data_IF_082726745340
#
_entry.id   IF_082726745340
#
_cell.length_a   1.000
_cell.length_b   1.000
_cell.length_c   1.000
_cell.angle_alpha   90.00
_cell.angle_beta   90.00
_cell.angle_gamma   90.00
#
_symmetry.space_group_name_H-M   'P 1'
#
loop_
_entity.id
_entity.type
_entity.pdbx_description
1 polymer ?
#
# COMPACT_ATOMS: atom_id res chain seq x y z
N UNK A 1 1.30 -7.29 16.72
CA UNK A 1 1.26 -6.15 16.29
C UNK A 1 0.37 -5.46 15.04
N UNK A 2 -0.22 -4.38 14.51
CA UNK A 2 -0.40 -4.28 13.09
C UNK A 2 0.34 -3.29 12.53
N UNK A 3 1.21 -4.16 11.98
CA UNK A 3 2.28 -3.45 11.46
C UNK A 3 1.94 -2.63 9.90
N UNK A 4 1.73 -1.63 9.66
CA UNK A 4 1.04 -1.15 8.48
C UNK A 4 2.22 -0.77 7.50
N UNK A 5 3.48 -0.77 7.62
CA UNK A 5 4.62 -0.45 6.86
C UNK A 5 5.16 -1.97 5.42
N UNK A 6 5.65 -1.80 5.01
CA UNK A 6 6.37 -2.76 4.15
C UNK A 6 7.96 -2.82 4.97
N UNK A 7 8.41 -4.11 4.93
CA UNK A 7 9.51 -4.31 4.93
C UNK A 7 9.61 -4.71 3.68
N UNK A 8 10.89 -3.84 3.45
CA UNK A 8 11.73 -3.13 1.83
C UNK A 8 12.99 -4.27 1.84
N UNK A 9 13.37 -5.12 1.32
CA UNK A 9 14.80 -6.26 0.57
C UNK A 9 14.25 -5.91 -0.45
N UNK A 10 16.06 -5.53 -0.76
CA UNK A 10 16.69 -5.13 -1.91
C UNK A 10 17.32 -6.40 -2.36
N UNK A 11 16.90 -7.19 -3.56
CA UNK A 11 17.30 -8.19 -4.15
C UNK A 11 18.25 -7.94 -5.25
N UNK A 12 19.03 -6.84 -5.53
CA UNK A 12 20.74 -6.10 -6.29
C UNK A 12 21.72 -7.45 -6.36
N UNK A 13 21.95 -8.16 -5.23
CA UNK A 13 23.27 -9.53 -5.40
C UNK A 13 22.35 -10.52 -4.91
N UNK A 14 22.46 -11.52 -5.68
CA UNK A 14 22.84 -13.09 -5.54
C UNK A 14 23.18 -13.41 -3.41
N UNK A 15 24.00 -12.75 -3.35
CA UNK A 15 25.18 -12.80 -2.15
C UNK A 15 23.59 -12.27 -0.71
N UNK A 16 22.61 -11.75 -1.30
CA UNK A 16 21.86 -11.71 -0.22
C UNK A 16 20.34 -12.26 0.08
N UNK A 17 20.21 -13.13 -1.00
CA UNK A 17 19.13 -14.09 -1.98
C UNK A 17 18.83 -14.80 -0.18
N UNK A 18 20.01 -15.64 0.34
CA UNK A 18 19.68 -16.57 1.74
C UNK A 18 19.49 -15.54 2.69
N UNK A 19 20.02 -14.53 2.93
CA UNK A 19 19.50 -13.54 4.01
C UNK A 19 17.84 -12.84 3.82
N UNK A 20 17.68 -12.88 3.01
CA UNK A 20 16.41 -12.31 2.38
C UNK A 20 15.41 -13.31 2.75
N UNK A 21 15.56 -14.74 2.09
CA UNK A 21 14.77 -15.34 2.24
C UNK A 21 14.31 -16.34 3.48
N UNK A 22 15.67 -16.19 4.41
CA UNK A 22 16.03 -16.39 5.91
C UNK A 22 14.97 -14.95 6.57
N UNK A 23 14.82 -13.86 6.74
CA UNK A 23 13.78 -13.24 7.43
C UNK A 23 12.72 -13.17 7.16
N UNK A 24 12.31 -13.49 5.34
CA UNK A 24 10.68 -13.39 4.98
C UNK A 24 9.77 -14.81 6.00
N UNK A 25 10.87 -15.64 5.98
CA UNK A 25 10.93 -17.44 6.85
C UNK A 25 10.54 -16.83 7.93
N UNK A 26 11.37 -16.19 8.52
CA UNK A 26 11.04 -15.97 9.97
C UNK A 26 9.69 -15.28 10.62
N UNK A 27 9.64 -14.27 9.69
CA UNK A 27 8.26 -12.95 9.84
C UNK A 27 7.25 -14.19 9.70
N UNK A 28 6.90 -14.71 8.22
CA UNK A 28 5.71 -15.83 8.46
C UNK A 28 5.59 -16.99 9.39
N UNK A 29 7.33 -17.57 9.81
CA UNK A 29 6.60 -18.22 11.10
C UNK A 29 6.07 -18.07 11.93
N UNK A 30 6.65 -16.69 12.51
CA UNK A 30 6.51 -16.05 13.77
C UNK A 30 5.58 -15.65 14.11
N UNK A 31 4.59 -15.18 12.56
CA UNK A 31 3.22 -14.65 12.86
C UNK A 31 1.74 -16.34 12.50
N UNK A 32 2.45 -16.78 12.77
CA UNK A 32 1.69 -18.40 13.00
C UNK A 32 0.94 -19.33 11.80
N UNK A 33 1.82 -18.79 10.64
CA UNK A 33 1.40 -19.70 9.62
C UNK A 33 2.16 -21.10 9.95
N UNK A 34 1.11 -22.36 8.96
CA UNK A 34 1.52 -23.25 9.14
C UNK A 34 3.21 -23.87 8.59
N UNK A 35 3.51 -24.53 8.34
CA UNK A 35 5.03 -25.38 7.80
C UNK A 35 4.96 -25.22 6.60
N UNK A 36 3.50 -26.00 6.26
CA UNK A 36 3.11 -26.37 4.51
C UNK A 36 3.28 -24.36 4.13
N UNK A 37 2.56 -23.94 4.43
CA UNK A 37 1.97 -22.37 4.09
C UNK A 37 3.59 -22.02 3.96
N UNK A 38 4.30 -21.67 4.80
CA UNK A 38 5.93 -21.13 5.44
C UNK A 38 6.63 -21.75 4.04
N UNK A 39 6.68 -23.17 3.95
CA UNK A 39 7.02 -23.95 2.72
C UNK A 39 6.49 -23.20 1.22
N UNK A 40 5.48 -23.47 1.04
CA UNK A 40 4.83 -22.63 -0.43
C UNK A 40 5.47 -20.95 -0.40
N UNK A 41 5.39 -20.15 0.57
CA UNK A 41 5.77 -18.60 0.65
C UNK A 41 7.24 -18.67 0.69
N UNK A 42 8.23 -19.82 0.77
CA UNK A 42 9.61 -19.65 0.44
C UNK A 42 10.17 -20.17 -0.48
N UNK A 43 8.91 -20.65 -1.40
CA UNK A 43 9.04 -21.19 -3.00
C UNK A 43 8.90 -19.76 -3.77
N UNK A 44 7.82 -19.49 -3.46
CA UNK A 44 7.17 -17.98 -3.94
C UNK A 44 8.05 -17.06 -3.63
N UNK A 45 9.12 -16.53 -2.71
CA UNK A 45 10.02 -15.63 -2.73
C UNK A 45 11.81 -16.21 -3.45
N UNK A 46 11.76 -17.76 -3.52
CA UNK A 46 12.77 -18.22 -4.42
C UNK A 46 12.86 -17.56 -5.94
N UNK A 47 11.49 -18.38 -6.64
CA UNK A 47 10.92 -17.87 -7.31
C UNK A 47 10.81 -16.27 -8.00
N UNK A 48 10.31 -15.30 -7.17
CA UNK A 48 10.60 -13.78 -7.12
C UNK A 48 12.21 -13.50 -7.27
N UNK A 49 12.91 -13.76 -6.44
CA UNK A 49 14.39 -13.42 -6.32
C UNK A 49 15.02 -13.88 -7.00
N UNK A 50 14.82 -15.16 -7.69
CA UNK A 50 15.33 -15.84 -9.04
C UNK A 50 14.74 -14.54 -10.14
N UNK A 51 13.96 -14.19 -10.46
CA UNK A 51 13.45 -13.44 -11.40
C UNK A 51 14.01 -12.30 -11.45
N UNK A 52 14.16 -11.12 -10.51
CA UNK A 52 14.61 -10.28 -10.04
C UNK A 52 16.07 -10.23 -10.93
N UNK A 53 16.84 -11.14 -10.01
CA UNK A 53 18.12 -10.99 -11.03
C UNK A 53 18.88 -11.85 -11.99
N UNK A 54 17.87 -12.63 -12.69
CA UNK A 54 17.97 -13.16 -14.28
C UNK A 54 17.77 -12.46 -15.09
N UNK A 55 16.18 -11.86 -14.97
CA UNK A 55 15.61 -11.10 -16.14
C UNK A 55 15.60 -9.41 -15.52
N UNK A 56 15.20 -8.74 -14.44
CA UNK A 56 15.89 -7.01 -14.13
C UNK A 56 17.05 -6.77 -13.98
N UNK A 57 18.04 -7.46 -13.25
CA UNK A 57 19.52 -7.10 -13.08
C UNK A 57 18.85 -6.40 -11.68
N UNK A 58 18.06 -7.31 -10.93
CA UNK A 58 17.49 -6.78 -9.55
C UNK A 58 16.38 -6.05 -9.42
N UNK A 59 16.27 -5.67 -8.28
CA UNK A 59 14.84 -5.03 -8.04
C UNK A 59 14.76 -5.13 -6.37
N UNK A 60 13.04 -5.05 -5.78
CA UNK A 60 13.33 -5.03 -4.34
C UNK A 60 11.85 -5.89 -4.38
N UNK A 61 11.59 -6.30 -3.07
CA UNK A 61 10.38 -7.11 -2.73
C UNK A 61 9.77 -6.87 -1.35
N UNK A 62 9.04 -5.97 -1.20
CA UNK A 62 8.10 -5.43 -0.18
C UNK A 62 7.30 -6.84 0.51
N UNK A 63 7.20 -6.60 1.67
CA UNK A 63 6.47 -7.84 2.74
C UNK A 63 5.78 -7.26 3.68
N UNK A 64 4.57 -7.54 4.39
CA UNK A 64 4.24 -7.15 4.70
C UNK A 64 2.40 -8.16 5.19
N UNK A 65 2.92 -8.09 6.30
CA UNK A 65 1.62 -9.21 6.93
C UNK A 65 0.40 -7.92 7.39
N UNK A 66 -0.75 -8.42 6.46
CA UNK A 66 -2.28 -7.34 6.22
C UNK A 66 -3.34 -8.03 6.76
N UNK A 67 -4.06 -7.24 6.77
CA UNK A 67 -5.69 -7.92 6.94
C UNK A 67 -6.26 -7.66 6.01
N UNK A 68 -6.82 -8.65 5.26
CA UNK A 68 -7.76 -8.56 4.00
C UNK A 68 -9.74 -8.84 4.79
N UNK A 69 -10.14 -7.67 5.05
CA UNK A 69 -10.90 -7.84 5.99
C UNK A 69 -10.44 -8.63 7.23
N UNK A 70 -11.06 -9.68 7.80
CA UNK A 70 -10.93 -10.87 9.02
C UNK A 70 -10.05 -11.74 8.60
N UNK A 71 -9.54 -12.05 6.89
CA UNK A 71 -8.37 -13.13 7.29
C UNK A 71 -6.80 -12.00 6.93
N UNK A 72 -6.20 -13.04 7.85
CA UNK A 72 -4.71 -12.45 8.07
C UNK A 72 -3.85 -12.99 6.54
N UNK A 73 -3.22 -12.33 6.04
CA UNK A 73 -2.25 -12.64 4.87
C UNK A 73 -1.16 -12.34 4.77
N UNK A 74 0.15 -12.68 4.30
CA UNK A 74 1.22 -12.55 4.22
C UNK A 74 1.02 -11.67 2.27
N UNK A 75 1.36 -10.66 2.30
CA UNK A 75 1.97 -9.59 1.20
C UNK A 75 3.06 -9.64 0.65
N UNK A 76 3.39 -10.27 -0.48
CA UNK A 76 4.53 -10.30 -1.14
C UNK A 76 4.63 -8.94 -2.86
N UNK A 77 5.19 -8.17 -2.80
CA UNK A 77 5.51 -7.33 -3.80
C UNK A 77 6.45 -7.27 -4.37
N UNK A 78 7.08 -8.06 -5.33
CA UNK A 78 8.23 -7.62 -6.40
C UNK A 78 8.55 -6.82 -7.02
N UNK A 79 8.96 -6.36 -7.47
CA UNK A 79 9.27 -4.69 -8.34
C UNK A 79 10.66 -4.55 -8.48
N UNK A 80 10.52 -4.30 -10.12
CA UNK A 80 11.93 -4.36 -10.97
C UNK A 80 11.38 -3.06 -11.82
N UNK A 81 12.79 -3.18 -12.23
CA UNK A 81 13.11 -2.15 -13.74
C UNK A 81 13.71 -2.42 -15.04
N UNK A 82 13.56 -3.92 -14.67
CA UNK A 82 13.88 -4.96 -16.37
C UNK A 82 13.48 -4.46 -17.14
N UNK A 83 13.77 -4.66 -18.38
CA UNK A 83 13.38 -4.93 -19.91
C UNK A 83 11.89 -4.91 -20.10
N UNK A 84 10.65 -5.52 -19.29
CA UNK A 84 9.15 -6.28 -18.85
C UNK A 84 8.83 -7.09 -20.02
N UNK A 85 7.68 -6.89 -19.76
CA UNK A 85 7.01 -8.18 -21.24
C UNK A 85 5.83 -7.19 -21.68
N UNK A 86 6.18 -8.18 -22.93
CA UNK A 86 4.84 -7.50 -23.67
C UNK A 86 3.10 -8.02 -23.56
N UNK A 87 3.66 -9.36 -23.38
CA UNK A 87 2.21 -10.25 -23.52
C UNK A 87 2.40 -11.28 -21.56
N UNK A 88 2.67 -10.82 -20.65
CA UNK A 88 2.59 -11.55 -19.13
C UNK A 88 1.46 -12.53 -19.46
N UNK A 89 0.32 -12.93 -19.99
CA UNK A 89 -0.74 -13.92 -19.72
C UNK A 89 -0.14 -15.05 -20.57
N UNK A 90 0.92 -14.79 -21.84
CA UNK A 90 1.26 -15.60 -22.83
C UNK A 90 2.21 -16.33 -21.87
N UNK A 91 2.77 -15.83 -21.56
CA UNK A 91 4.15 -16.02 -20.38
C UNK A 91 3.62 -17.23 -19.23
N UNK A 92 2.51 -17.13 -18.64
CA UNK A 92 2.10 -17.46 -18.00
C UNK A 92 1.19 -18.67 -18.47
N UNK A 93 0.90 -19.32 -19.57
CA UNK A 93 0.19 -20.25 -20.15
C UNK A 93 1.04 -20.66 -21.29
N UNK A 94 1.86 -20.57 -21.88
CA UNK A 94 2.88 -21.42 -22.12
C UNK A 94 3.87 -22.15 -21.96
N UNK A 95 4.64 -21.94 -20.92
CA UNK A 95 5.66 -22.41 -20.20
C UNK A 95 7.20 -21.85 -20.90
N UNK A 96 6.84 -21.52 -21.86
CA UNK A 96 7.56 -21.07 -23.22
C UNK A 96 8.19 -19.79 -22.86
N UNK A 97 8.93 -19.54 -21.66
CA UNK A 97 10.16 -18.93 -21.96
C UNK A 97 11.45 -19.22 -22.73
N UNK A 98 11.89 -18.44 -23.40
CA UNK A 98 13.21 -18.77 -24.57
C UNK A 98 14.28 -19.03 -23.28
N UNK A 99 14.61 -19.09 -22.72
CA UNK A 99 14.92 -19.18 -21.38
C UNK A 99 14.27 -20.29 -20.11
N UNK A 100 14.87 -21.56 -20.21
CA UNK A 100 13.80 -23.07 -19.94
C UNK A 100 13.45 -22.93 -18.62
N UNK A 101 13.29 -21.81 -17.90
CA UNK A 101 13.06 -21.93 -16.37
C UNK A 101 11.68 -20.37 -15.85
N UNK A 102 11.63 -19.63 -16.87
CA UNK A 102 10.74 -18.49 -16.31
C UNK A 102 9.38 -19.17 -16.25
N UNK A 103 8.92 -19.11 -17.24
CA UNK A 103 7.07 -19.94 -16.91
C UNK A 103 6.84 -20.90 -15.93
N UNK A 104 7.86 -21.71 -15.98
CA UNK A 104 7.68 -22.79 -15.09
C UNK A 104 7.80 -21.83 -13.33
N UNK A 105 8.36 -20.86 -13.23
CA UNK A 105 8.27 -20.19 -12.10
C UNK A 105 7.02 -19.30 -11.72
N UNK A 106 6.90 -18.35 -13.10
CA UNK A 106 5.46 -17.82 -12.99
C UNK A 106 4.44 -18.54 -12.39
N UNK A 107 4.34 -19.79 -13.10
CA UNK A 107 3.21 -20.97 -13.08
C UNK A 107 3.40 -21.30 -11.33
N UNK A 108 4.39 -21.38 -10.76
CA UNK A 108 4.42 -22.05 -9.73
C UNK A 108 3.92 -21.50 -8.63
N UNK A 109 4.58 -19.83 -8.62
CA UNK A 109 3.62 -18.48 -7.80
C UNK A 109 2.68 -18.59 -7.59
N UNK A 110 1.34 -18.80 -9.37
CA UNK A 110 0.16 -18.46 -8.68
C UNK A 110 -0.20 -19.97 -8.71
N UNK A 111 0.11 -21.37 -8.17
CA UNK A 111 -0.70 -21.95 -7.84
C UNK A 111 -0.23 -21.73 -6.16
N UNK A 112 0.80 -21.07 -6.01
CA UNK A 112 0.83 -21.13 -4.44
C UNK A 112 0.28 -20.34 -3.65
N UNK A 113 0.10 -18.64 -4.43
CA UNK A 113 -0.64 -18.03 -3.92
C UNK A 113 -1.91 -17.88 -3.78
N UNK A 114 -2.96 -17.54 -2.79
CA UNK A 114 -4.37 -17.28 -3.18
C UNK A 114 -5.08 -15.95 -3.70
N UNK A 115 -3.82 -14.68 -3.77
CA UNK A 115 -4.11 -13.74 -4.94
C UNK A 115 -2.44 -13.96 -5.82
N UNK A 116 -2.60 -13.78 -7.02
CA UNK A 116 -1.24 -13.78 -7.79
C UNK A 116 -1.62 -12.64 -8.79
N UNK A 117 -1.12 -11.60 -9.10
CA UNK A 117 -0.78 -10.67 -10.20
C UNK A 117 -0.16 -10.17 -10.75
N UNK A 118 0.24 -10.11 -12.21
CA UNK A 118 1.63 -10.05 -12.58
C UNK A 118 1.52 -8.76 -13.53
N UNK A 119 1.96 -7.24 -13.35
CA UNK A 119 1.59 -5.91 -14.54
C UNK A 119 3.30 -5.84 -14.96
N UNK A 120 3.25 -6.15 -15.85
CA UNK A 120 4.73 -5.34 -16.40
C UNK A 120 4.25 -4.60 -18.03
N UNK A 121 5.06 -3.82 -18.15
CA UNK A 121 4.98 -2.97 -19.65
C UNK A 121 6.85 -2.90 -19.78
N UNK A 122 6.69 -2.88 -21.21
CA UNK A 122 8.36 -2.86 -22.25
C UNK A 122 8.84 -1.61 -21.43
N UNK A 123 10.64 -2.03 -21.32
CA UNK A 123 11.32 -0.82 -20.77
C UNK A 123 10.62 -0.10 -19.78
N UNK A 124 9.67 -0.49 -19.53
CA UNK A 124 9.63 -0.41 -17.38
C UNK A 124 9.55 -0.99 -16.06
N UNK A 125 9.30 -2.53 -16.82
CA UNK A 125 9.90 -3.46 -15.80
C UNK A 125 8.88 -4.42 -15.36
N UNK A 126 8.66 -5.22 -14.63
CA UNK A 126 7.52 -5.52 -14.01
C UNK A 126 7.38 -5.33 -12.22
N UNK A 127 5.74 -5.63 -11.94
CA UNK A 127 5.37 -5.88 -10.59
C UNK A 127 4.59 -7.18 -10.17
N UNK A 128 5.53 -7.91 -9.51
CA UNK A 128 4.48 -9.33 -9.25
C UNK A 128 3.70 -9.05 -7.74
N UNK A 129 2.39 -9.14 -7.85
CA UNK A 129 1.80 -8.99 -6.28
C UNK A 129 1.09 -10.89 -6.06
N UNK A 130 1.48 -10.75 -4.45
CA UNK A 130 1.53 -12.17 -4.16
C UNK A 130 0.41 -12.07 -2.71
N UNK A 131 -0.44 -12.88 -2.63
CA UNK A 131 -0.80 -12.54 -1.24
C UNK A 131 -1.19 -14.47 -0.87
N UNK A 132 -0.96 -14.78 0.23
CA UNK A 132 -0.95 -15.98 1.00
C UNK A 132 -1.72 -15.80 2.20
N UNK A 133 -3.01 -16.40 2.39
CA UNK A 133 -3.68 -16.00 3.36
C UNK A 133 -3.07 -17.48 4.31
N UNK A 134 -3.29 -17.04 5.65
CA UNK A 134 -2.94 -18.08 6.71
C UNK A 134 -3.96 -19.33 7.13
N UNK A 135 -4.97 -18.57 6.90
CA UNK A 135 -5.62 -19.52 6.88
C UNK A 135 -6.71 -19.14 5.48
N UNK A 136 -7.45 -20.07 4.34
CA UNK A 136 -7.76 -19.95 3.21
C UNK A 136 -9.42 -19.30 3.78
N UNK A 137 -9.54 -18.15 3.19
CA UNK A 137 -11.35 -17.51 3.44
C UNK A 137 -11.64 -18.25 2.92
N UNK A 138 -13.28 -18.22 3.27
CA UNK A 138 -14.52 -18.99 2.53
C UNK A 138 -14.74 -18.63 1.40
N UNK A 139 -14.97 -19.11 0.46
CA UNK A 139 -15.78 -19.08 -1.10
C UNK A 139 -16.08 -18.09 -1.50
N UNK A 140 -17.56 -17.75 -0.58
CA UNK A 140 -18.81 -17.31 -0.83
C UNK A 140 -18.53 -15.73 0.01
N UNK A 141 -17.56 -15.67 0.20
CA UNK A 141 -17.08 -13.41 0.43
C UNK A 141 -17.69 -12.74 -0.12
N UNK A 142 -18.62 -12.21 0.40
CA UNK A 142 -19.07 -10.68 -0.21
C UNK A 142 -17.95 -9.66 -0.40
N UNK A 143 -17.89 -9.30 -1.34
CA UNK A 143 -16.92 -8.32 -1.65
C UNK A 143 -17.40 -6.83 -0.29
N UNK A 144 -15.91 -6.95 -0.27
CA UNK A 144 -16.19 -5.44 0.48
C UNK A 144 -16.71 -4.16 0.31
N UNK A 145 -17.70 -3.42 0.38
CA UNK A 145 -18.13 -2.12 -0.02
C UNK A 145 -17.46 -1.15 -0.44
N UNK A 146 -15.96 -1.22 0.13
CA UNK A 146 -14.85 -0.66 -0.34
C UNK A 146 -13.34 -1.60 -0.57
N UNK A 147 -12.44 -0.72 -1.18
CA UNK A 147 -11.21 -1.68 -1.30
C UNK A 147 -10.05 -0.89 -0.69
N UNK A 148 -9.51 -1.18 -0.19
CA UNK A 148 -8.21 0.25 0.34
C UNK A 148 -6.60 -0.77 0.37
N UNK A 149 -5.68 -0.19 -0.32
CA UNK A 149 -5.02 -0.62 -0.21
C UNK A 149 -3.62 0.18 -0.21
N UNK A 150 -2.46 -0.32 0.12
CA UNK A 150 -1.47 0.91 0.00
C UNK A 150 0.12 0.08 0.08
N UNK A 151 1.14 0.92 -0.14
CA UNK A 151 2.32 0.71 -0.17
C UNK A 151 3.09 1.67 0.49
N UNK A 152 3.42 1.54 1.67
CA UNK A 152 4.13 2.48 2.87
C UNK A 152 5.40 1.40 2.89
N UNK A 153 6.95 2.30 3.07
CA UNK A 153 8.13 2.11 3.09
C UNK A 153 8.98 3.25 4.18
N UNK A 154 9.50 2.67 4.77
CA UNK A 154 10.33 3.49 5.63
C UNK A 154 11.86 3.93 4.79
N UNK A 155 11.96 5.01 5.39
CA UNK A 155 12.99 5.84 4.91
C UNK A 155 14.24 4.67 4.60
N UNK A 156 15.44 4.66 3.56
CA UNK A 156 16.36 3.72 3.69
C UNK A 156 17.36 3.99 4.61
N UNK A 157 17.02 3.14 5.67
CA UNK A 157 18.41 2.80 6.75
C UNK A 157 17.47 3.31 8.10
N UNK A 158 16.32 3.57 7.80
CA UNK A 158 15.55 3.04 9.40
C UNK A 158 14.55 1.60 9.19
N UNK A 159 14.45 1.68 10.39
CA UNK A 159 13.34 0.04 10.89
C UNK A 159 12.36 0.05 11.07
N UNK A 160 11.51 1.17 10.87
CA UNK A 160 9.99 1.59 10.83
C UNK A 160 10.05 2.92 10.17
N UNK A 161 8.79 2.89 9.81
CA UNK A 161 8.62 4.21 8.91
C UNK A 161 7.66 5.14 9.64
N UNK A 162 7.83 6.72 9.53
CA UNK A 162 7.28 7.69 9.59
C UNK A 162 5.86 7.91 9.63
N UNK A 163 5.42 6.94 8.41
CA UNK A 163 4.08 7.19 7.85
C UNK A 163 3.15 6.30 8.07
N UNK A 164 2.14 6.12 8.35
CA UNK A 164 1.21 5.27 8.23
C UNK A 164 -0.25 5.29 8.00
N UNK A 165 -1.16 4.71 7.51
CA UNK A 165 -2.61 5.05 7.23
C UNK A 165 -3.45 4.07 8.37
N UNK A 166 -4.41 4.18 8.38
CA UNK A 166 -5.61 3.42 9.09
C UNK A 166 -6.82 3.25 8.36
N UNK A 167 -7.81 2.71 8.13
CA UNK A 167 -9.39 2.62 8.25
C UNK A 167 -10.48 2.20 8.51
N UNK A 168 -11.77 2.49 8.44
CA UNK A 168 -12.74 1.84 9.15
C UNK A 168 -13.80 1.85 8.48
N UNK A 169 -14.15 0.62 7.85
CA UNK A 169 -15.32 -0.10 7.04
C UNK A 169 -16.24 -0.16 7.85
N UNK A 170 -17.32 0.51 7.49
CA UNK A 170 -18.96 -0.01 8.31
C UNK A 170 -20.19 0.18 7.77
N UNK A 171 -20.87 -0.51 8.21
CA UNK A 171 -22.36 -0.22 6.76
C UNK A 171 -22.91 0.78 6.65
N UNK A 172 -22.87 2.06 6.82
CA UNK A 172 -22.85 3.79 7.04
C UNK A 172 -21.63 4.34 6.28
N UNK A 173 -20.57 3.83 6.10
CA UNK A 173 -19.15 4.73 5.88
C UNK A 173 -18.00 3.98 5.81
N UNK A 174 -17.23 4.72 4.75
CA UNK A 174 -16.02 4.49 5.36
C UNK A 174 -14.73 5.53 5.66
N UNK A 175 -14.16 5.70 6.60
CA UNK A 175 -13.40 6.79 7.23
C UNK A 175 -12.18 5.80 7.11
N UNK A 176 -10.83 6.89 6.30
CA UNK A 176 -9.61 6.69 5.58
C UNK A 176 -8.33 8.19 6.23
N UNK A 177 -7.86 7.28 7.42
CA UNK A 177 -6.69 8.53 7.67
C UNK A 177 -5.21 8.37 7.00
N UNK A 178 -4.39 8.74 6.42
CA UNK A 178 -3.32 8.90 5.97
C UNK A 178 -2.11 9.88 6.72
N UNK A 179 -1.57 9.58 7.39
CA UNK A 179 -0.75 10.67 8.24
C UNK A 179 1.30 10.58 8.24
N UNK A 180 1.97 11.41 8.55
CA UNK A 180 3.19 11.09 8.50
C UNK A 180 3.65 12.17 9.57
N UNK A 181 4.29 11.47 10.09
CA UNK A 181 4.98 12.23 11.58
C UNK A 181 6.53 12.65 11.51
N UNK A 182 6.56 13.87 12.28
CA UNK A 182 7.71 14.84 11.64
C UNK A 182 9.52 13.95 12.16
N UNK A 183 9.87 13.95 10.91
CA UNK A 183 11.56 13.42 10.86
C UNK A 183 10.63 11.93 10.17
N UNK A 184 11.64 11.30 10.61
CA UNK A 184 11.62 9.69 10.67
C UNK A 184 12.29 8.77 11.56
N UNK A 185 12.15 7.53 11.70
CA UNK A 185 12.07 6.42 12.45
C UNK A 185 10.86 6.26 13.50
N UNK A 186 11.80 5.88 14.57
CA UNK A 186 10.96 5.54 15.75
C UNK A 186 9.74 6.36 16.54
N UNK A 187 10.82 8.18 16.66
CA UNK A 187 9.98 8.71 17.27
C UNK A 187 8.74 9.40 16.33
N UNK A 188 8.78 9.51 14.95
CA UNK A 188 8.06 9.87 13.65
C UNK A 188 7.07 8.95 14.10
N UNK A 189 7.51 7.74 13.66
CA UNK A 189 6.01 6.01 14.13
C UNK A 189 5.49 6.36 15.07
N UNK A 190 6.01 6.21 16.42
CA UNK A 190 5.10 6.82 17.70
C UNK A 190 3.92 7.82 17.63
N UNK A 191 4.40 9.13 16.97
CA UNK A 191 3.24 10.29 16.25
C UNK A 191 2.04 9.88 15.72
N UNK A 192 2.49 8.95 14.51
CA UNK A 192 1.24 8.16 13.54
C UNK A 192 0.89 7.22 14.19
N UNK A 193 1.72 6.05 14.99
CA UNK A 193 1.10 4.72 15.81
C UNK A 193 -0.39 5.65 16.87
N UNK A 194 0.12 6.87 17.53
CA UNK A 194 -0.87 7.15 18.37
C UNK A 194 -2.34 8.13 17.70
N UNK A 195 -1.47 8.70 16.65
CA UNK A 195 -2.51 8.82 15.93
C UNK A 195 -3.83 7.74 15.32
N UNK A 196 -3.13 7.17 14.83
CA UNK A 196 -4.36 5.89 14.39
C UNK A 196 -4.97 5.34 15.69
N UNK A 197 -4.49 4.99 16.80
CA UNK A 197 -4.89 4.67 17.79
C UNK A 197 -6.10 5.60 17.92
N UNK A 198 -6.13 6.73 18.04
CA UNK A 198 -7.48 7.83 18.47
C UNK A 198 -8.32 7.50 17.40
N UNK A 199 -7.70 7.73 15.72
CA UNK A 199 -8.45 7.94 15.23
C UNK A 199 -9.64 6.70 14.97
N UNK A 200 -8.98 5.20 15.13
CA UNK A 200 -9.83 3.66 15.53
C UNK A 200 -11.03 4.07 17.12
N UNK A 201 -10.62 5.08 17.48
CA UNK A 201 -11.67 5.21 18.64
C UNK A 201 -12.70 6.26 18.27
N UNK A 202 -12.46 7.02 17.11
CA UNK A 202 -13.09 8.23 16.77
C UNK A 202 -14.47 7.90 15.89
N UNK A 203 -15.62 7.92 16.28
CA UNK A 203 -17.00 7.41 15.41
C UNK A 203 -17.92 8.74 14.58
N UNK A 204 -17.07 9.98 15.18
CA UNK A 204 -17.73 11.32 14.81
C UNK A 204 -18.26 10.83 13.26
N UNK A 205 -17.46 10.30 12.62
CA UNK A 205 -17.57 10.26 10.71
C UNK A 205 -17.55 12.44 10.27
N UNK A 206 -16.94 13.27 10.76
CA UNK A 206 -16.49 14.31 10.59
C UNK A 206 -15.28 14.61 10.65
N UNK A 207 -14.50 14.98 9.53
CA UNK A 207 -12.86 14.85 9.13
C UNK A 207 -12.44 16.13 10.17
N UNK A 208 -13.31 17.00 10.35
CA UNK A 208 -12.69 18.38 11.16
C UNK A 208 -12.62 18.15 12.41
N UNK A 209 -13.57 17.28 13.19
CA UNK A 209 -13.64 17.16 14.91
C UNK A 209 -13.03 16.04 14.83
N UNK A 210 -12.69 14.98 13.77
CA UNK A 210 -12.28 13.90 14.52
C UNK A 210 -10.36 13.97 14.15
N UNK A 211 -10.22 15.48 13.60
CA UNK A 211 -8.77 16.29 13.56
C UNK A 211 -8.68 17.66 14.50
N UNK A 212 -9.66 17.86 15.41
CA UNK A 212 -9.62 18.19 16.43
C UNK A 212 -9.30 17.42 17.60
N UNK A 213 -10.04 16.26 17.60
CA UNK A 213 -9.75 15.52 18.58
C UNK A 213 -8.67 14.95 18.71
N UNK A 214 -7.62 14.12 17.21
CA UNK A 214 -6.76 13.65 16.82
C UNK A 214 -5.58 14.93 17.57
N UNK A 215 -5.31 15.99 17.11
CA UNK A 215 -4.61 17.32 17.72
C UNK A 215 -4.51 17.18 18.70
N UNK A 216 -5.15 16.96 19.98
CA UNK A 216 -5.18 17.07 21.61
C UNK A 216 -4.78 15.46 21.65
N UNK A 217 -5.00 14.31 21.20
CA UNK A 217 -4.31 13.28 21.08
C UNK A 217 -2.68 12.95 20.97
N UNK A 218 -2.46 13.70 20.20
CA UNK A 218 -0.56 13.49 19.92
C UNK A 218 0.24 14.78 20.60
N UNK A 219 -0.80 15.71 21.37
CA UNK A 219 0.08 16.57 21.38
C UNK A 219 2.08 16.67 22.27
N UNK A 220 1.56 14.77 23.04
CA UNK A 220 2.84 14.68 23.70
C UNK A 220 3.87 14.13 22.81
N UNK A 221 3.77 14.24 21.30
CA UNK A 221 4.74 13.52 20.22
C UNK A 221 5.36 14.66 19.77
N UNK A 222 5.90 13.89 18.65
CA UNK A 222 6.69 15.14 17.94
C UNK A 222 5.59 16.23 16.91
N UNK A 223 4.22 15.39 16.67
CA UNK A 223 3.57 16.08 15.99
C UNK A 223 3.58 15.17 14.48
N UNK A 224 2.73 15.39 13.32
CA UNK A 224 2.26 14.78 11.98
C UNK A 224 1.49 15.60 11.18
N UNK A 225 2.19 15.92 10.59
CA UNK A 225 1.04 15.71 9.15
C UNK A 225 -0.28 15.06 8.89
N UNK A 226 -1.32 15.24 8.14
CA UNK A 226 -2.10 14.32 7.99
C UNK A 226 -3.63 14.56 7.09
N UNK A 227 -4.21 13.36 6.62
CA UNK A 227 -5.40 13.96 6.22
C UNK A 227 -6.48 12.60 6.71
N UNK A 228 -7.75 13.21 6.86
CA UNK A 228 -8.73 12.29 7.08
C UNK A 228 -9.94 12.53 5.92
N UNK A 229 -10.55 11.18 5.08
CA UNK A 229 -11.35 11.28 4.03
C UNK A 229 -12.32 10.49 4.52
N UNK A 230 -13.77 10.57 4.41
CA UNK A 230 -14.65 10.02 4.93
C UNK A 230 -15.63 10.03 3.87
N UNK A 231 -16.14 8.33 3.43
CA UNK A 231 -17.29 8.18 2.31
C UNK A 231 -18.63 8.21 3.24
N UNK A 232 -19.79 8.66 2.73
CA UNK A 232 -20.79 8.05 3.43
C UNK A 232 -21.36 7.38 2.19
N UNK A 233 -21.85 6.32 2.73
CA UNK A 233 -22.48 5.44 1.65
C UNK A 233 -23.92 6.15 1.10
N UNK A 234 -24.62 6.19 2.56
CA UNK A 234 -26.11 6.95 2.35
C UNK A 234 -26.26 8.23 1.41
N UNK A 235 -25.67 8.94 1.26
CA UNK A 235 -25.88 10.29 0.24
C UNK A 235 -24.56 10.18 -0.47
N UNK A 236 -23.45 9.35 -0.45
CA UNK A 236 -22.79 9.16 -1.35
C UNK A 236 -21.69 10.14 -1.54
N UNK A 237 -21.17 10.33 -0.81
CA UNK A 237 -20.42 11.84 -0.51
C UNK A 237 -18.67 11.71 0.23
N UNK A 238 -17.95 12.58 -0.36
CA UNK A 238 -16.79 12.19 0.28
C UNK A 238 -16.99 13.90 0.82
N UNK A 239 -16.19 13.24 2.48
CA UNK A 239 -15.78 14.30 2.91
C UNK A 239 -14.54 14.37 3.87
N UNK A 240 -13.87 15.73 3.18
CA UNK A 240 -12.20 15.77 3.51
C UNK A 240 -11.74 16.60 3.96
N UNK A 241 -10.50 16.52 5.08
CA UNK A 241 -10.16 17.45 5.91
C UNK A 241 -8.52 16.99 6.06
N UNK A 242 -7.75 18.27 5.80
CA UNK A 242 -6.48 17.81 6.15
C UNK A 242 -5.02 18.59 6.54
N UNK A 243 -4.13 18.60 7.05
CA UNK A 243 -3.51 19.55 7.88
C UNK A 243 -1.82 18.97 7.50
N UNK A 244 -1.32 19.88 7.20
CA UNK A 244 -0.27 19.82 6.15
C UNK A 244 0.01 19.16 4.46
N UNK A 245 1.05 18.56 4.79
CA UNK A 245 1.43 18.28 2.91
C UNK A 245 0.60 16.78 2.51
N UNK A 246 -0.25 15.93 2.87
CA UNK A 246 -0.34 14.86 2.09
C UNK A 246 -1.13 15.17 1.01
N UNK A 247 -0.73 14.41 0.02
CA UNK A 247 -1.24 14.77 -1.01
C UNK A 247 -2.19 13.92 -1.65
N UNK A 248 -3.39 14.48 -1.25
CA UNK A 248 -4.82 13.43 -1.39
C UNK A 248 -5.28 14.29 -3.08
N UNK A 249 -5.73 12.91 -4.18
CA UNK A 249 -6.35 13.12 -5.46
C UNK A 249 -7.66 12.59 -5.34
N UNK A 250 -8.55 12.97 -5.52
CA UNK A 250 -9.83 11.77 -5.99
C UNK A 250 -9.36 11.85 -7.95
N UNK A 251 -9.63 10.75 -8.69
CA UNK A 251 -9.31 10.30 -9.65
C UNK A 251 -10.59 9.50 -10.40
N UNK A 252 -11.35 9.87 -11.57
CA UNK A 252 -11.67 9.34 -12.00
C UNK A 252 -11.59 9.35 -13.95
N UNK A 253 -11.04 8.18 -14.56
CA UNK A 253 -10.86 8.48 -15.76
C UNK A 253 -9.47 9.28 -16.07
N UNK A 254 -9.67 9.79 -16.89
CA UNK A 254 -8.62 11.27 -17.35
C UNK A 254 -9.45 12.82 -16.35
N UNK A 255 -9.94 12.47 -15.13
CA UNK A 255 -10.57 13.68 -14.16
C UNK A 255 -9.78 13.62 -12.86
N UNK A 256 -9.22 14.35 -13.16
CA UNK A 256 -8.07 14.35 -11.69
C UNK A 256 -8.60 16.34 -10.69
N UNK A 257 -9.16 15.55 -9.78
CA UNK A 257 -9.15 16.78 -8.79
C UNK A 257 -7.99 16.91 -7.68
N UNK A 258 -7.45 17.56 -7.14
CA UNK A 258 -6.25 17.83 -5.91
C UNK A 258 -7.40 18.45 -5.18
N UNK A 259 -7.10 17.76 -3.77
CA UNK A 259 -7.61 18.15 -2.36
C UNK A 259 -6.67 19.28 -1.88
N UNK A 260 -7.09 20.37 -1.40
CA UNK A 260 -5.99 21.38 -0.79
C UNK A 260 -6.32 21.19 0.63
N UNK A 261 -5.08 20.63 1.37
CA UNK A 261 -4.89 20.76 3.04
C UNK A 261 -4.67 22.07 3.56
N UNK A 262 -4.78 22.40 5.06
CA UNK A 262 -4.74 23.54 5.35
C UNK A 262 -3.31 23.40 6.04
N UNK A 263 -2.36 25.24 5.85
CA UNK A 263 -1.40 24.96 6.65
C UNK A 263 -1.28 24.55 8.41
N UNK A 264 -0.38 23.55 9.12
CA UNK A 264 -0.18 23.46 10.01
C UNK A 264 0.52 21.68 10.40
N UNK A 265 0.51 21.57 11.53
CA UNK A 265 1.20 20.10 12.38
C UNK A 265 0.05 20.21 12.91
N UNK A 266 -0.29 18.53 13.49
CA UNK A 266 -0.96 18.09 14.37
C UNK A 266 -0.76 17.48 15.52
N UNK A 267 -1.04 17.72 16.33
CA UNK A 267 -0.11 18.49 17.90
C UNK A 267 0.36 19.23 18.11
N UNK A 268 0.68 20.36 17.33
CA UNK A 268 1.32 22.01 17.49
C UNK A 268 0.77 22.66 17.40
N UNK A 269 0.12 22.70 16.47
CA UNK A 269 -0.41 24.19 15.86
C UNK A 269 -1.32 23.66 14.68
N UNK A 270 -2.45 23.69 14.77
CA UNK A 270 -3.96 23.64 13.51
C UNK A 270 -4.93 24.94 13.31
N UNK A 271 -5.38 25.49 12.08
CA UNK A 271 -5.98 26.55 12.21
C UNK A 271 -6.92 26.79 13.07
N UNK A 272 -7.88 27.29 13.29
CA UNK A 272 -9.11 28.15 13.82
C UNK A 272 -9.98 27.51 13.55
N UNK A 273 -10.57 27.75 12.39
CA UNK A 273 -11.11 27.48 11.57
C UNK A 273 -10.73 26.42 10.06
N UNK A 274 -11.52 25.18 10.00
CA UNK A 274 -11.43 24.24 9.39
C UNK A 274 -12.84 23.95 8.77
N UNK A 275 -12.95 23.54 7.60
CA UNK A 275 -14.42 23.48 7.04
C UNK A 275 -13.90 22.15 6.07
N UNK A 276 -14.80 20.93 6.12
CA UNK A 276 -14.98 19.46 5.18
C UNK A 276 -15.10 19.85 3.99
N UNK A 277 -14.12 19.77 2.98
CA UNK A 277 -14.29 20.05 1.38
C UNK A 277 -15.54 18.77 1.02
N UNK A 278 -16.50 18.94 0.68
CA UNK A 278 -17.60 17.79 0.59
C UNK A 278 -17.40 17.70 -1.35
N UNK A 279 -17.05 16.37 -1.81
CA UNK A 279 -17.00 15.51 -3.56
C UNK A 279 -18.65 15.02 -3.17
N UNK A 280 -19.23 15.12 -4.37
CA UNK A 280 -19.82 14.21 -5.03
C UNK A 280 -19.48 12.85 -5.85
N UNK A 281 -19.25 11.94 -4.92
CA UNK A 281 -18.82 10.37 -5.55
C UNK A 281 -19.06 9.77 -6.52
N UNK A 282 -18.29 9.39 -7.56
CA UNK A 282 -18.67 8.90 -9.14
C UNK A 282 -18.27 7.57 -9.38
N UNK A 283 -18.96 7.06 -9.97
CA UNK A 283 -18.70 5.38 -9.90
C UNK A 283 -17.14 4.93 -10.58
N UNK A 284 -16.75 4.08 -9.90
CA UNK A 284 -15.16 3.83 -10.39
C UNK A 284 -14.26 4.74 -9.97
N UNK A 285 -14.58 5.89 -9.00
CA UNK A 285 -13.23 6.83 -8.42
C UNK A 285 -12.10 6.05 -7.53
N UNK A 286 -11.30 6.70 -7.67
CA UNK A 286 -10.25 6.39 -7.04
C UNK A 286 -10.00 7.66 -6.26
N UNK A 287 -9.96 7.35 -4.22
CA UNK A 287 -8.85 8.48 -3.85
C UNK A 287 -7.69 7.81 -3.56
N UNK A 288 -6.39 8.44 -3.97
CA UNK A 288 -4.93 8.33 -3.84
C UNK A 288 -4.55 9.25 -2.65
N UNK A 289 -3.89 8.87 -1.95
CA UNK A 289 -3.32 10.22 -0.80
C UNK A 289 -1.59 9.31 -0.65
N UNK A 290 -0.86 10.00 -0.93
CA UNK A 290 0.67 9.92 -0.58
C UNK A 290 1.33 11.04 0.82
N UNK A 291 2.41 10.67 0.70
CA UNK A 291 3.37 11.77 2.06
C UNK A 291 4.06 12.00 1.13
N UNK A 292 4.63 12.93 1.68
CA UNK A 292 5.80 13.76 0.50
C UNK A 292 6.98 13.08 0.02
N UNK A 293 7.19 12.08 0.63
CA UNK A 293 8.00 11.54 0.28
C UNK A 293 8.00 10.27 -1.17
N UNK A 294 6.21 10.76 -1.57
CA UNK A 294 6.28 10.68 -2.63
C UNK A 294 5.93 11.67 -3.82
N UNK A 295 6.64 11.94 -5.03
CA UNK A 295 6.74 13.47 -5.79
C UNK A 295 5.52 13.36 -6.42
N UNK A 296 4.56 14.53 -6.00
CA UNK A 296 3.27 14.60 -6.21
C UNK A 296 2.68 15.13 -7.17
N UNK A 297 3.97 15.02 -8.85
CA UNK A 297 3.21 15.07 -10.24
C UNK A 297 3.81 13.94 -10.23
N UNK A 298 2.73 12.94 -9.74
CA UNK A 298 2.24 11.66 -10.52
C UNK A 298 1.00 11.64 -11.80
N UNK A 299 1.32 10.83 -12.64
CA UNK A 299 0.89 10.51 -13.86
C UNK A 299 0.17 9.08 -14.60
N UNK A 300 -0.74 8.58 -14.09
CA UNK A 300 -1.52 6.81 -13.52
C UNK A 300 -1.80 7.00 -15.03
N UNK A 301 -1.79 7.64 -16.10
CA UNK A 301 -2.39 7.14 -17.49
C UNK A 301 -0.72 6.73 -18.19
N UNK A 302 0.43 6.65 -17.98
CA UNK A 302 1.45 6.00 -18.35
C UNK A 302 1.06 4.55 -17.96
N UNK A 303 0.54 4.45 -17.28
CA UNK A 303 0.34 2.63 -16.72
C UNK A 303 -1.10 1.94 -17.07
N UNK A 304 -0.91 1.70 -18.44
CA UNK A 304 -2.03 1.24 -19.63
C UNK A 304 -2.60 -0.13 -18.88
N UNK A 305 -3.80 -0.13 -18.69
CA UNK A 305 -5.18 -0.90 -18.38
C UNK A 305 -4.37 -1.51 -16.65
N UNK A 306 -3.89 -0.71 -15.69
CA UNK A 306 -3.56 -1.16 -14.56
C UNK A 306 -4.55 -0.96 -13.39
N UNK A 307 -5.57 -0.09 -13.87
CA UNK A 307 -6.79 0.02 -13.25
C UNK A 307 -7.90 -1.09 -13.13
N UNK A 308 -7.57 -2.29 -14.12
CA UNK A 308 -7.81 -3.76 -13.89
C UNK A 308 -7.13 -4.37 -13.07
N UNK A 309 -6.13 -4.04 -12.67
CA UNK A 309 -5.70 -4.93 -11.60
C UNK A 309 -6.00 -4.58 -10.14
N UNK A 310 -5.21 -5.03 -9.01
CA UNK A 310 -5.36 -5.02 -7.60
C UNK A 310 -4.55 -3.87 -7.25
N UNK A 311 -5.40 -2.60 -6.37
CA UNK A 311 -4.91 -1.49 -5.90
C UNK A 311 -3.78 -1.48 -5.39
N UNK A 312 -2.99 -2.16 -5.35
CA UNK A 312 -1.53 -2.43 -4.50
C UNK A 312 -0.73 -2.48 -5.85
N UNK A 313 -0.81 -3.08 -6.75
CA UNK A 313 0.28 -2.94 -7.73
C UNK A 313 -0.02 -1.34 -8.54
N UNK A 314 -1.20 -0.49 -8.67
CA UNK A 314 -1.25 0.79 -9.14
C UNK A 314 -0.45 1.20 -7.84
N UNK A 315 -0.36 0.95 -6.04
CA UNK A 315 0.49 1.68 -4.86
C UNK A 315 1.72 1.27 -5.64
N UNK A 316 2.19 0.06 -5.57
CA UNK A 316 3.56 0.02 -6.11
C UNK A 316 3.89 0.61 -7.00
N UNK A 317 3.17 0.93 -8.72
CA UNK A 317 3.97 1.55 -9.66
C UNK A 317 4.11 2.71 -9.20
N UNK A 318 3.47 3.92 -8.43
CA UNK A 318 3.29 5.28 -7.81
C UNK A 318 4.61 4.98 -7.22
N UNK A 319 5.00 4.06 -5.94
CA UNK A 319 6.25 3.56 -5.22
C UNK A 319 7.13 4.08 -6.16
N UNK A 320 6.93 3.09 -6.90
CA UNK A 320 8.40 3.10 -7.95
C UNK A 320 8.99 3.95 -8.76
N UNK A 321 7.89 4.18 -9.45
CA UNK A 321 8.28 5.96 -10.33
C UNK A 321 8.76 7.32 -9.51
N UNK A 322 7.71 7.25 -8.30
CA UNK A 322 7.96 8.65 -7.73
C UNK A 322 8.01 9.04 -6.41
N UNK A 323 8.78 7.96 -5.71
CA UNK A 323 9.37 7.79 -4.50
C UNK A 323 10.66 8.24 -4.52
N UNK A 324 10.80 9.85 -3.55
CA UNK A 324 11.97 9.95 -3.47
C UNK A 324 13.28 9.09 -2.42
N UNK A 325 13.10 8.13 -2.16
CA UNK A 325 14.22 7.45 -1.71
C UNK A 325 15.00 8.06 -0.47
N UNK A 326 14.36 9.31 -0.33
CA UNK A 326 15.33 10.17 0.49
C UNK A 326 14.56 10.06 2.26
N UNK A 327 12.93 10.07 2.30
CA UNK A 327 12.28 9.76 3.12
C UNK A 327 11.50 8.74 3.35
N UNK A 328 10.43 8.69 4.29
CA UNK A 328 9.31 7.51 4.36
C UNK A 328 8.65 7.66 2.89
N UNK A 329 8.08 6.67 2.48
CA UNK A 329 7.22 6.82 1.47
C UNK A 329 5.62 5.99 1.81
N UNK A 330 4.67 6.84 1.34
CA UNK A 330 4.07 6.34 1.72
C UNK A 330 2.69 6.66 0.14
N UNK A 331 2.11 5.27 -0.26
CA UNK A 331 0.47 5.61 -1.05
C UNK A 331 -0.44 4.79 -0.85
N UNK A 332 -1.54 5.39 -0.61
CA UNK A 332 -2.61 4.83 -0.07
C UNK A 332 -3.94 4.71 -0.91
N UNK A 333 -4.13 3.70 -1.65
CA UNK A 333 -5.77 4.34 -2.76
C UNK A 333 -6.87 3.88 -2.15
N UNK A 334 -7.78 4.46 -1.82
CA UNK A 334 -9.10 3.55 -1.93
C UNK A 334 -9.97 3.63 -3.49
N UNK A 335 -10.85 2.36 -3.66
CA UNK A 335 -11.93 2.79 -4.11
C UNK A 335 -13.21 2.30 -3.30
N UNK A 336 -14.61 3.23 -3.79
CA UNK A 336 -16.20 2.48 -3.79
C UNK A 336 -16.42 1.45 -4.29
N UNK A 337 -16.94 0.20 -3.84
CA UNK A 337 -17.30 -1.12 -4.60
C UNK A 337 -18.66 -0.42 -4.55
N UNK A 338 -19.48 -0.62 -5.68
CA UNK A 338 -20.96 -0.75 -6.04
C UNK A 338 -21.91 -1.83 -5.57
#
# INVERSE_FOLDING_TARGET
MDRQDHICFNAQDRSYFSILKKEIHKIVAEAGFSATKVGEIDIIVAEMTSNLVKHAEGGEILVRLMMDGDAEAIELISIDNGPGMTDPQKMMEDGLSTSSTLGHGLGSMKRLSDVFQIYSLKEWGTIILSRVYRKTPPANRVPPRAEVRSVIVAKPGESVSGDSYCYELTTEKLTLFVGDGLGHGPDANDAVTQAVKAIRKENTGEPVDMLRSLHTSVRKTRGLVGTIAVFNFKDKKWRICGIGNIATRMQNGLLVRNYMSYNGIIGMNIPNTMKDQIVDHVKGQLIIMCSDGIKTRWDTQRYTAIFRYDLAILAAAIYKDYGRRTDDMSVVIARINN
#
